data_IF_320555513697
#
_entry.id   IF_320555513697
#
_cell.length_a   1.000
_cell.length_b   1.000
_cell.length_c   1.000
_cell.angle_alpha   90.00
_cell.angle_beta   90.00
_cell.angle_gamma   90.00
#
_symmetry.space_group_name_H-M   'P 1'
#
loop_
_entity.id
_entity.type
_entity.pdbx_description
1 polymer ?
#
# COMPACT_ATOMS: atom_id res chain seq x y z
N UNK A 1 7.98 -8.08 -10.39
CA UNK A 1 6.93 -7.38 -11.80
C UNK A 1 7.24 -7.63 -12.54
N UNK A 2 5.89 -7.57 -13.44
CA UNK A 2 6.04 -7.94 -14.79
C UNK A 2 7.02 -6.46 -15.49
N UNK A 3 7.23 -6.60 -16.72
CA UNK A 3 8.36 -5.49 -17.44
C UNK A 3 7.51 -4.09 -17.39
N UNK A 4 6.37 -3.78 -18.24
CA UNK A 4 5.96 -2.72 -18.46
C UNK A 4 4.97 -2.22 -17.24
N UNK A 5 4.39 -2.74 -16.02
CA UNK A 5 4.05 -1.83 -14.72
C UNK A 5 5.72 -1.81 -13.92
N UNK A 6 6.68 -2.09 -13.93
CA UNK A 6 8.25 -1.54 -13.82
C UNK A 6 8.68 -0.16 -14.40
N UNK A 7 7.88 -0.21 -16.00
CA UNK A 7 8.18 0.68 -16.95
C UNK A 7 7.48 1.57 -16.30
N UNK A 8 6.26 1.77 -16.40
CA UNK A 8 5.30 2.61 -16.03
C UNK A 8 5.54 3.52 -14.58
N UNK A 9 5.87 2.73 -13.68
CA UNK A 9 6.67 2.82 -12.12
C UNK A 9 7.44 3.78 -12.52
N UNK A 10 8.68 3.29 -12.82
CA UNK A 10 9.84 4.60 -13.24
C UNK A 10 9.54 5.66 -13.79
N UNK A 11 8.26 5.47 -15.21
CA UNK A 11 8.37 6.95 -15.52
C UNK A 11 7.74 7.72 -15.00
N UNK A 12 6.72 7.29 -13.57
CA UNK A 12 5.78 8.14 -12.85
C UNK A 12 6.78 8.47 -11.71
N UNK A 13 7.60 7.57 -11.14
CA UNK A 13 8.95 8.56 -10.06
C UNK A 13 9.81 9.43 -10.88
N UNK A 14 10.11 9.36 -12.00
CA UNK A 14 10.81 10.01 -12.89
C UNK A 14 10.27 11.58 -13.00
N UNK A 15 8.97 11.67 -13.35
CA UNK A 15 7.89 12.80 -13.28
C UNK A 15 8.54 13.77 -12.84
N UNK A 16 8.78 15.28 -12.87
CA UNK A 16 9.29 16.13 -12.33
C UNK A 16 7.80 16.51 -11.47
N UNK A 17 6.48 16.82 -12.38
CA UNK A 17 4.94 16.84 -11.49
C UNK A 17 4.48 16.03 -10.71
N UNK A 18 5.58 14.92 -10.58
CA UNK A 18 4.94 13.48 -9.90
C UNK A 18 3.83 12.82 -10.21
N UNK A 19 3.07 13.00 -11.53
CA UNK A 19 1.97 12.72 -12.18
C UNK A 19 1.67 12.82 -13.64
N UNK A 20 1.48 11.53 -14.21
CA UNK A 20 1.32 11.36 -15.73
C UNK A 20 -0.27 11.00 -16.03
N UNK A 21 -0.94 11.60 -17.41
CA UNK A 21 -2.23 11.09 -17.96
C UNK A 21 -1.50 9.30 -18.77
N UNK A 22 -2.66 8.57 -18.95
CA UNK A 22 -2.42 7.99 -19.96
C UNK A 22 -1.46 7.87 -21.24
N UNK A 23 -1.82 9.44 -21.76
CA UNK A 23 -1.42 10.01 -23.26
C UNK A 23 0.20 10.41 -22.62
N UNK A 24 0.71 11.02 -21.66
CA UNK A 24 1.90 11.29 -21.33
C UNK A 24 2.69 9.95 -21.34
N UNK A 25 2.20 9.07 -20.35
CA UNK A 25 2.85 7.18 -20.05
C UNK A 25 3.23 6.60 -22.04
N UNK A 26 2.62 6.79 -22.34
CA UNK A 26 1.94 6.46 -24.04
C UNK A 26 3.47 6.77 -24.33
N UNK A 27 3.32 8.20 -24.60
CA UNK A 27 4.31 9.01 -25.62
C UNK A 27 5.79 8.68 -24.92
N UNK A 28 6.05 9.03 -23.65
CA UNK A 28 7.26 8.91 -22.94
C UNK A 28 7.45 7.39 -23.03
N UNK A 29 6.90 6.57 -23.07
CA UNK A 29 7.52 4.83 -22.69
C UNK A 29 7.10 4.40 -24.40
N UNK A 30 6.57 5.20 -25.37
CA UNK A 30 6.74 4.81 -26.15
C UNK A 30 5.65 3.45 -26.49
N UNK A 31 4.36 3.30 -25.90
CA UNK A 31 3.88 2.32 -25.79
C UNK A 31 2.23 2.77 -26.10
N UNK A 32 1.38 1.39 -26.59
CA UNK A 32 0.10 1.75 -27.08
C UNK A 32 -0.13 1.89 -25.83
N UNK A 33 -2.09 2.46 -25.96
CA UNK A 33 -2.76 2.57 -24.76
C UNK A 33 -2.89 1.63 -24.44
N UNK A 34 -3.57 0.92 -24.73
CA UNK A 34 -3.57 -0.68 -24.30
C UNK A 34 -2.58 -1.42 -22.86
N UNK A 35 -1.06 -1.27 -23.21
CA UNK A 35 -0.25 -1.89 -22.56
C UNK A 35 0.34 -0.71 -20.86
N UNK A 36 -0.09 0.64 -21.52
CA UNK A 36 -0.17 1.14 -20.30
C UNK A 36 -1.25 1.12 -19.25
N UNK A 37 -3.04 0.90 -20.16
CA UNK A 37 -4.11 0.36 -19.13
C UNK A 37 -3.85 -0.70 -18.57
N UNK A 38 -3.28 -1.68 -18.90
CA UNK A 38 -2.65 -2.98 -18.12
C UNK A 38 -2.02 -2.77 -17.37
N UNK A 39 -0.49 -2.35 -17.35
CA UNK A 39 0.32 -1.97 -16.21
C UNK A 39 0.03 -0.96 -15.38
N UNK A 40 -1.19 0.17 -15.28
CA UNK A 40 -1.53 1.11 -14.45
C UNK A 40 -2.66 0.02 -13.67
N UNK A 41 -3.25 -0.77 -13.97
CA UNK A 41 -4.56 -1.49 -13.38
C UNK A 41 -3.63 -2.61 -12.96
N UNK A 42 -2.43 -3.59 -12.80
CA UNK A 42 -1.83 -4.06 -12.04
C UNK A 42 -1.29 -3.48 -11.25
N UNK A 43 -0.71 -2.04 -11.23
CA UNK A 43 0.28 -0.63 -10.36
C UNK A 43 -1.17 -0.51 -9.20
N UNK A 44 -2.11 -0.31 -9.68
CA UNK A 44 -3.57 0.41 -8.63
C UNK A 44 -3.48 -1.25 -8.17
N UNK A 45 -4.00 -2.19 -8.25
CA UNK A 45 -4.17 -3.58 -7.57
C UNK A 45 -3.30 -3.56 -6.98
N UNK A 46 -1.95 -3.64 -7.02
CA UNK A 46 -0.28 -3.95 -6.16
C UNK A 46 -0.98 -2.43 -5.02
N UNK A 47 -1.65 -1.72 -5.18
CA UNK A 47 -1.00 -0.20 -4.03
C UNK A 47 -0.42 0.46 -4.61
N UNK A 48 0.19 0.57 -5.78
CA UNK A 48 1.61 0.67 -6.33
C UNK A 48 1.26 2.57 -6.65
N UNK A 49 0.51 2.49 -7.44
CA UNK A 49 -0.26 4.01 -7.63
C UNK A 49 -1.49 4.22 -7.98
N UNK A 50 -2.14 5.55 -7.18
CA UNK A 50 -2.86 6.12 -7.13
C UNK A 50 -3.69 6.51 -8.30
N UNK A 51 -4.99 6.60 -8.62
CA UNK A 51 -5.86 7.26 -9.90
C UNK A 51 -6.46 8.91 -9.51
N UNK A 52 -5.74 9.79 -10.00
CA UNK A 52 -6.96 10.85 -9.67
C UNK A 52 -7.54 11.81 -10.62
N UNK A 53 -8.54 12.02 -10.20
CA UNK A 53 -9.11 13.36 -11.13
C UNK A 53 -8.41 14.41 -11.56
N UNK A 54 -8.40 15.29 -13.05
CA UNK A 54 -7.84 16.42 -12.66
C UNK A 54 -9.03 17.09 -12.21
N UNK A 55 -9.00 18.10 -11.75
CA UNK A 55 -9.85 19.15 -11.62
C UNK A 55 -10.13 19.90 -12.50
N UNK A 56 -12.00 19.94 -13.05
CA UNK A 56 -12.14 20.46 -14.29
C UNK A 56 -12.00 19.59 -15.60
N UNK A 57 -11.62 18.18 -15.22
CA UNK A 57 -10.94 17.50 -16.59
C UNK A 57 -11.85 16.35 -16.44
N UNK A 58 -12.10 15.36 -17.26
CA UNK A 58 -12.26 14.29 -17.43
C UNK A 58 -11.05 13.28 -17.58
N UNK A 59 -10.04 13.89 -17.62
CA UNK A 59 -8.51 12.91 -17.20
C UNK A 59 -8.32 12.72 -16.44
N UNK A 60 -7.42 11.55 -16.07
CA UNK A 60 -7.39 10.91 -15.00
C UNK A 60 -5.75 11.05 -15.01
N UNK A 61 -5.12 11.18 -13.79
CA UNK A 61 -3.50 11.19 -13.49
C UNK A 61 -3.37 10.06 -12.35
N UNK A 62 -2.32 9.59 -12.80
CA UNK A 62 -1.63 8.81 -11.91
C UNK A 62 -0.49 8.92 -11.45
N UNK A 63 -0.46 8.70 -9.92
CA UNK A 63 0.47 9.44 -9.10
C UNK A 63 1.48 7.56 -8.70
N UNK A 64 2.56 8.00 -7.90
CA UNK A 64 3.40 6.81 -7.51
C UNK A 64 2.90 7.28 -5.94
N UNK A 65 2.46 6.52 -5.42
CA UNK A 65 1.86 6.47 -3.65
C UNK A 65 3.59 6.93 -2.72
N UNK A 66 3.88 7.96 -2.76
CA UNK A 66 4.83 8.44 -1.73
C UNK A 66 4.58 8.25 -0.51
N UNK A 67 3.23 8.82 -0.42
CA UNK A 67 2.77 9.17 0.92
C UNK A 67 1.94 7.61 1.32
N UNK A 68 1.39 6.71 0.42
CA UNK A 68 0.60 6.15 0.70
C UNK A 68 1.14 4.16 0.80
N UNK A 69 2.47 4.34 0.49
CA UNK A 69 2.55 3.11 1.59
C UNK A 69 2.42 2.48 2.78
N UNK A 70 1.95 4.02 3.59
CA UNK A 70 1.57 3.59 4.87
C UNK A 70 0.00 3.92 4.93
N UNK A 71 -0.73 4.31 4.10
CA UNK A 71 -2.59 3.69 3.75
C UNK A 71 -1.98 1.66 3.12
N UNK A 72 -1.70 1.81 2.30
CA UNK A 72 -1.24 0.05 1.67
C UNK A 72 -1.02 -0.52 3.08
N UNK A 73 -0.25 -0.40 4.12
CA UNK A 73 0.11 -0.90 5.34
C UNK A 73 -0.78 -0.85 6.35
N UNK A 74 -1.88 0.49 6.53
CA UNK A 74 -3.03 0.65 7.32
C UNK A 74 -4.22 -0.70 6.74
N UNK A 75 -4.46 -0.78 5.10
CA UNK A 75 -5.31 -1.29 4.62
C UNK A 75 -5.08 -3.18 4.81
N UNK A 76 -3.64 -3.53 5.27
CA UNK A 76 -3.66 -4.32 5.58
C UNK A 76 -3.87 -4.70 7.34
N UNK A 77 -3.39 -3.83 8.37
CA UNK A 77 -4.11 -3.30 8.96
C UNK A 77 -5.64 -3.95 9.60
N UNK A 78 -6.52 -3.21 8.35
CA UNK A 78 -7.86 -3.69 8.94
C UNK A 78 -7.88 -5.04 8.70
N UNK A 79 -7.25 -5.52 7.82
CA UNK A 79 -7.25 -7.62 7.89
C UNK A 79 -7.00 -8.24 9.00
N UNK A 80 -6.00 -7.43 9.81
CA UNK A 80 -5.00 -7.70 10.83
C UNK A 80 -6.17 -8.17 11.53
N UNK A 81 -6.47 -6.44 12.27
CA UNK A 81 -7.44 -6.42 13.31
C UNK A 81 -8.77 -7.29 13.22
N UNK A 82 -9.41 -7.52 11.90
CA UNK A 82 -10.58 -8.66 11.81
C UNK A 82 -9.92 -9.88 12.32
N UNK A 83 -8.77 -10.39 12.13
CA UNK A 83 -8.16 -11.99 12.04
C UNK A 83 -7.87 -11.69 13.90
N UNK A 84 -7.63 -10.64 14.63
CA UNK A 84 -7.51 -9.99 16.17
C UNK A 84 -8.54 -10.48 16.70
N UNK A 85 -9.49 -9.72 16.37
CA UNK A 85 -10.92 -9.97 17.13
C UNK A 85 -11.47 -11.26 16.91
N UNK A 86 -11.19 -12.34 15.71
CA UNK A 86 -11.81 -13.47 15.49
C UNK A 86 -10.97 -14.81 16.52
N UNK A 87 -9.68 -13.87 16.43
CA UNK A 87 -9.01 -15.09 17.55
C UNK A 87 -9.07 -14.53 19.14
N UNK A 88 -9.62 -13.31 19.45
CA UNK A 88 -9.76 -13.16 20.50
C UNK A 88 -10.98 -13.77 21.25
N UNK A 89 -12.44 -13.64 20.19
CA UNK A 89 -13.21 -14.39 20.50
C UNK A 89 -13.48 -16.24 20.28
N UNK A 90 -12.11 -16.39 19.56
CA UNK A 90 -11.72 -17.98 20.02
C UNK A 90 -11.29 -18.21 21.09
N UNK A 91 -10.32 -17.73 21.72
CA UNK A 91 -9.66 -17.58 23.06
C UNK A 91 -10.74 -17.06 24.50
N UNK A 92 -11.69 -16.81 23.65
CA UNK A 92 -12.96 -16.47 25.12
C UNK A 92 -13.62 -17.41 25.03
N UNK A 93 -14.03 -18.10 23.80
CA UNK A 93 -14.82 -19.46 23.75
C UNK A 93 -14.23 -20.65 24.39
N UNK A 94 -13.19 -21.34 23.60
CA UNK A 94 -12.37 -22.15 23.89
C UNK A 94 -11.85 -22.49 25.37
N UNK A 95 -11.57 -21.06 26.36
CA UNK A 95 -11.30 -20.74 27.89
C UNK A 95 -9.17 -20.96 27.47
N UNK A 96 -8.91 -19.80 28.04
CA UNK A 96 -7.76 -19.75 27.70
C UNK A 96 -6.41 -20.56 28.22
N UNK A 97 -7.27 -21.44 29.54
CA UNK A 97 -6.14 -22.64 30.03
C UNK A 97 -6.58 -23.85 29.42
N UNK A 98 -6.91 -23.76 28.08
CA UNK A 98 -7.06 -25.29 27.32
C UNK A 98 -6.27 -25.24 26.44
N UNK A 99 -5.29 -26.28 25.95
CA UNK A 99 -4.35 -26.57 24.65
C UNK A 99 -4.71 -25.56 23.45
N UNK A 100 -5.83 -25.57 23.33
CA UNK A 100 -6.70 -24.75 22.01
C UNK A 100 -6.96 -23.62 22.24
N UNK A 101 -7.06 -22.83 23.57
CA UNK A 101 -7.13 -21.14 23.72
C UNK A 101 -5.52 -20.72 23.98
N UNK A 102 -4.84 -21.85 24.26
CA UNK A 102 -3.05 -21.15 24.45
C UNK A 102 -2.43 -20.99 22.93
N UNK A 103 -2.61 -21.62 22.56
CA UNK A 103 -3.05 -21.67 20.26
C UNK A 103 -3.05 -20.52 20.17
N UNK A 104 -4.44 -20.69 20.17
CA UNK A 104 -5.01 -18.90 19.75
C UNK A 104 -4.80 -17.93 20.70
N UNK A 105 -3.96 -18.04 22.10
CA UNK A 105 -3.73 -16.76 22.76
C UNK A 105 -2.49 -16.30 21.90
N UNK A 106 -1.10 -17.27 21.96
CA UNK A 106 -0.31 -17.38 21.23
C UNK A 106 -0.37 -16.32 20.05
N UNK A 107 -0.85 -17.02 18.81
CA UNK A 107 -1.22 -16.64 17.59
C UNK A 107 -1.66 -15.29 17.68
N UNK A 108 -2.62 -14.92 18.36
CA UNK A 108 -3.23 -13.31 18.46
C UNK A 108 -2.14 -12.44 19.21
N UNK A 109 -1.28 -12.94 20.39
CA UNK A 109 -0.29 -12.07 20.81
C UNK A 109 0.92 -11.85 19.51
N UNK A 110 1.00 -12.76 18.64
CA UNK A 110 2.29 -12.74 17.43
C UNK A 110 1.60 -11.75 16.54
N UNK A 111 0.18 -11.41 16.12
CA UNK A 111 -0.25 -10.69 15.63
C UNK A 111 -0.61 -9.49 16.01
N UNK A 112 -0.71 -9.19 17.38
CA UNK A 112 -0.80 -7.91 18.26
C UNK A 112 0.74 -7.35 17.59
N UNK A 113 1.51 -8.00 18.67
CA UNK A 113 3.22 -7.55 17.88
C UNK A 113 3.99 -7.28 16.54
N UNK A 114 3.37 -7.66 15.89
CA UNK A 114 3.35 -7.32 14.43
C UNK A 114 2.68 -6.40 13.87
N UNK A 115 1.63 -5.81 14.64
CA UNK A 115 1.20 -4.78 14.33
C UNK A 115 1.13 -3.17 14.92
N UNK A 116 2.09 -3.56 15.78
CA UNK A 116 2.57 -2.73 17.08
C UNK A 116 4.37 -2.21 16.58
N UNK A 117 4.68 -3.17 15.82
CA UNK A 117 5.92 -3.13 15.25
C UNK A 117 5.75 -2.09 13.78
N UNK A 118 5.04 -2.46 13.34
CA UNK A 118 4.62 -2.25 12.02
C UNK A 118 4.73 -0.37 12.21
N UNK A 119 3.34 -0.22 13.10
CA UNK A 119 3.09 0.96 13.23
C UNK A 119 4.48 2.06 13.83
N UNK A 120 5.14 1.06 14.94
CA UNK A 120 5.85 1.96 15.18
C UNK A 120 7.44 1.84 13.88
N UNK A 121 7.57 1.39 13.04
CA UNK A 121 8.71 1.23 12.06
C UNK A 121 8.27 2.39 11.60
N UNK A 122 6.80 2.76 11.00
CA UNK A 122 6.20 3.19 9.90
C UNK A 122 6.65 5.09 10.61
N UNK A 123 6.18 5.14 11.99
CA UNK A 123 6.60 6.21 12.39
C UNK A 123 8.18 7.12 12.82
N UNK A 124 8.80 5.79 12.80
CA UNK A 124 10.58 6.08 12.73
C UNK A 124 10.82 6.87 11.46
N UNK A 125 10.25 6.20 10.31
CA UNK A 125 10.30 6.73 8.74
C UNK A 125 10.13 7.09 8.39
N UNK A 126 8.78 8.65 9.17
CA UNK A 126 8.11 9.75 8.99
C UNK A 126 8.94 10.75 9.39
N UNK A 127 9.87 10.29 10.59
CA UNK A 127 10.12 11.05 11.28
C UNK A 127 11.95 10.99 10.56
N UNK A 128 12.31 9.81 10.16
CA UNK A 128 13.80 10.03 9.14
C UNK A 128 13.47 10.87 8.01
N UNK A 129 12.48 10.58 7.18
CA UNK A 129 11.77 10.97 6.09
C UNK A 129 12.03 12.74 6.13
N UNK A 130 11.41 13.31 7.38
CA UNK A 130 11.26 14.50 7.81
C UNK A 130 12.57 15.20 8.09
N UNK A 131 13.66 14.68 8.57
CA UNK A 131 14.88 14.98 8.56
C UNK A 131 16.00 14.43 7.10
N UNK A 132 15.76 14.02 6.33
CA UNK A 132 16.45 14.18 4.81
C UNK A 132 15.83 14.82 3.95
N UNK A 133 14.59 14.90 4.13
CA UNK A 133 13.93 15.42 2.81
C UNK A 133 13.20 16.65 2.94
N UNK A 134 13.30 16.86 4.46
CA UNK A 134 12.00 17.54 4.90
C UNK A 134 10.82 17.57 4.90
N UNK A 135 9.86 19.04 5.31
CA UNK A 135 8.39 18.70 4.89
C UNK A 135 7.97 18.97 3.28
N UNK A 136 7.93 17.75 2.68
CA UNK A 136 7.79 17.75 1.52
C UNK A 136 5.73 17.87 1.21
#
# INVERSE_FOLDING_TARGET
MQRMPARVFAALLASDSGSLTSAELGENLRVSPAAVSGAVRYLSQQHMVAREREPGSRRERYRVHSNQWYEALTSREAVLKRWEDALREGVASLGEDTPAGRRMAETLAFFEFVDGEIAAMMERWREHRQERFGRG
#
